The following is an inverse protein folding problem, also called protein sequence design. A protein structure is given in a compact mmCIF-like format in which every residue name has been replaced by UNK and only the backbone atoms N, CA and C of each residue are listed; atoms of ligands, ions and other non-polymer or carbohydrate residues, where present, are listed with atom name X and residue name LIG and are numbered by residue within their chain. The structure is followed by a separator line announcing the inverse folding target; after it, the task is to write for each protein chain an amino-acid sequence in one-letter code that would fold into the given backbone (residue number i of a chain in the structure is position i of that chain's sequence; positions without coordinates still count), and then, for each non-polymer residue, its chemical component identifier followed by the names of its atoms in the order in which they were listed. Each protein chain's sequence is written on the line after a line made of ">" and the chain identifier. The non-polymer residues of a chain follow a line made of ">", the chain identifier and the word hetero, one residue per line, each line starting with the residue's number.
data_IF_177725140807
#
_entry.id   IF_177725140807
#
_cell.length_a   1.000
_cell.length_b   1.000
_cell.length_c   1.000
_cell.angle_alpha   90.00
_cell.angle_beta   90.00
_cell.angle_gamma   90.00
#
_symmetry.space_group_name_H-M   'P 1'
#
loop_
_entity.id
_entity.type
_entity.pdbx_description
1 polymer ?
#
# COMPACT_ATOMS: atom_id res chain seq x y z
N UNK A 1 -1.61 38.41 30.13
CA UNK A 1 -2.24 37.28 29.37
C UNK A 1 -1.00 36.52 28.70
N UNK A 2 -0.99 35.11 29.42
CA UNK A 2 0.11 34.44 28.83
C UNK A 2 -1.16 33.13 27.97
N UNK A 3 -0.94 33.49 26.71
CA UNK A 3 -1.30 32.17 25.42
C UNK A 3 -0.63 30.68 26.23
N UNK A 4 -1.27 29.73 25.95
CA UNK A 4 -1.16 28.26 26.22
C UNK A 4 -0.05 28.29 25.52
N UNK A 5 1.33 27.75 26.28
CA UNK A 5 2.16 27.62 25.65
C UNK A 5 1.79 25.61 25.42
N UNK A 6 2.02 25.72 23.67
CA UNK A 6 1.99 24.50 23.24
C UNK A 6 2.65 23.05 23.62
N UNK A 7 2.26 22.46 24.49
CA UNK A 7 3.22 21.23 24.85
C UNK A 7 3.80 20.55 24.07
N UNK A 8 5.40 20.67 24.32
CA UNK A 8 6.37 20.19 23.27
C UNK A 8 6.30 18.65 23.07
N UNK A 9 5.04 17.72 24.09
CA UNK A 9 4.88 16.52 23.66
C UNK A 9 3.64 16.53 22.66
N UNK A 10 2.81 17.30 22.75
CA UNK A 10 1.44 18.18 21.47
C UNK A 10 2.52 17.60 20.07
N UNK A 11 3.82 18.98 20.29
CA UNK A 11 4.27 18.88 18.51
C UNK A 11 5.20 18.00 18.38
N UNK A 12 6.23 17.11 19.39
CA UNK A 12 6.21 15.44 18.88
C UNK A 12 5.61 14.92 18.38
N UNK A 13 4.50 14.21 18.82
CA UNK A 13 3.50 13.15 18.71
C UNK A 13 2.91 13.71 16.87
N UNK A 14 2.80 14.74 16.34
CA UNK A 14 2.51 15.45 14.96
C UNK A 14 3.78 15.00 14.56
N UNK A 15 5.25 14.71 14.69
CA UNK A 15 6.04 14.92 13.84
C UNK A 15 6.64 13.12 13.46
N UNK A 16 5.31 12.23 13.48
CA UNK A 16 5.19 11.45 12.63
C UNK A 16 5.06 11.45 10.91
N UNK A 17 6.07 11.89 10.60
CA UNK A 17 6.68 12.29 8.91
C UNK A 17 5.74 12.59 8.17
N UNK A 18 4.75 13.31 7.50
CA UNK A 18 4.04 13.06 6.67
C UNK A 18 4.81 12.10 5.28
N UNK A 19 3.94 11.13 4.87
CA UNK A 19 4.16 9.98 3.62
C UNK A 19 4.72 11.01 2.42
N UNK A 20 5.63 10.74 1.49
CA UNK A 20 5.52 11.58 0.53
C UNK A 20 4.91 10.85 -0.69
N UNK A 21 4.55 11.38 -1.64
CA UNK A 21 3.31 10.49 -2.63
C UNK A 21 4.15 9.56 -3.29
N UNK A 22 5.13 9.64 -3.24
CA UNK A 22 5.91 8.09 -3.54
C UNK A 22 6.05 7.25 -2.79
N UNK A 23 6.36 7.11 -1.28
CA UNK A 23 6.15 6.36 -0.51
C UNK A 23 5.20 5.85 -0.34
N UNK A 24 3.71 6.59 -0.78
CA UNK A 24 2.29 6.23 -0.68
C UNK A 24 1.79 5.39 -1.78
N UNK A 25 2.42 5.54 -3.26
CA UNK A 25 2.20 4.56 -4.24
C UNK A 25 2.85 3.72 -4.06
N UNK A 26 3.94 3.47 -3.39
CA UNK A 26 5.09 2.25 -2.92
C UNK A 26 4.24 1.46 -2.14
N UNK A 27 3.50 2.11 -1.26
CA UNK A 27 2.60 1.65 -0.18
C UNK A 27 1.33 0.39 -0.27
N UNK A 28 0.75 1.21 -1.24
CA UNK A 28 -0.56 0.85 -2.03
C UNK A 28 -0.45 0.09 -3.23
N UNK A 29 0.82 0.09 -3.77
CA UNK A 29 1.25 -1.00 -5.15
C UNK A 29 1.79 -2.24 -4.48
N UNK A 30 2.26 -2.56 -3.39
CA UNK A 30 2.68 -3.64 -2.43
C UNK A 30 1.76 -4.03 -1.92
N UNK A 31 0.34 -3.38 -1.22
CA UNK A 31 -0.35 -4.00 -0.73
C UNK A 31 -1.60 -4.73 -1.93
N UNK A 32 -1.47 -4.14 -3.17
CA UNK A 32 -2.48 -4.57 -4.37
C UNK A 32 -1.57 -5.86 -4.62
N UNK A 33 -0.01 -6.29 -4.24
CA UNK A 33 0.69 -7.34 -4.58
C UNK A 33 0.69 -8.01 -4.09
N UNK A 34 0.57 -8.11 -2.60
CA UNK A 34 0.13 -8.90 -1.75
C UNK A 34 -1.24 -9.57 -1.36
N UNK A 35 -1.90 -8.69 -1.44
CA UNK A 35 -3.42 -9.10 -1.66
C UNK A 35 -3.88 -10.09 -2.86
N UNK A 36 -3.45 -9.62 -3.65
CA UNK A 36 -4.05 -10.45 -4.98
C UNK A 36 -3.38 -11.55 -5.07
N UNK A 37 -2.14 -11.50 -4.43
CA UNK A 37 -1.01 -13.20 -4.50
C UNK A 37 -2.00 -14.30 -3.12
N UNK A 38 -2.35 -13.60 -2.11
CA UNK A 38 -2.91 -14.60 -1.08
C UNK A 38 -4.46 -14.51 -1.63
N UNK A 39 -4.73 -13.63 -2.28
CA UNK A 39 -6.45 -13.81 -3.29
C UNK A 39 -6.52 -14.87 -4.02
N UNK A 40 -5.97 -14.74 -5.51
CA UNK A 40 -5.40 -15.47 -6.55
C UNK A 40 -4.56 -17.11 -6.27
N UNK A 41 -3.51 -16.97 -5.07
CA UNK A 41 -2.81 -17.55 -5.18
C UNK A 41 -3.10 -18.81 -4.25
N UNK A 42 -3.44 -18.46 -2.81
CA UNK A 42 -3.65 -19.30 -1.61
C UNK A 42 -4.89 -19.21 -1.44
N UNK A 43 -5.75 -18.33 -2.31
CA UNK A 43 -7.04 -18.36 -1.64
C UNK A 43 -7.09 -18.15 -0.19
N UNK A 44 -6.49 -17.51 0.86
CA UNK A 44 -6.54 -16.91 2.01
C UNK A 44 -6.43 -15.18 2.06
N UNK A 45 -7.50 -14.46 1.42
CA UNK A 45 -7.18 -13.27 1.57
C UNK A 45 -7.40 -13.07 3.31
N UNK A 46 -6.53 -11.87 3.70
CA UNK A 46 -6.63 -11.36 4.99
C UNK A 46 -6.81 -9.97 5.07
N UNK A 47 -7.85 -9.53 4.31
CA UNK A 47 -8.60 -8.09 4.22
C UNK A 47 -9.66 -8.15 3.32
N UNK A 48 -10.93 -7.59 3.64
CA UNK A 48 -11.92 -7.76 2.89
C UNK A 48 -11.70 -6.78 1.49
N UNK A 49 -12.68 -7.56 0.37
CA UNK A 49 -12.53 -7.05 -1.07
C UNK A 49 -12.84 -5.67 -0.81
N UNK A 50 -13.61 -5.00 -0.32
CA UNK A 50 -13.99 -3.33 -0.05
C UNK A 50 -12.96 -2.74 0.73
N UNK A 51 -11.88 -2.91 1.18
CA UNK A 51 -10.85 -2.19 1.73
C UNK A 51 -9.75 -1.67 0.96
N UNK A 52 -9.80 -3.30 0.09
CA UNK A 52 -8.66 -3.24 -1.04
C UNK A 52 -8.91 -2.60 -1.92
N UNK A 53 -10.66 -2.65 -3.02
CA UNK A 53 -10.83 -2.05 -3.67
C UNK A 53 -11.18 -0.39 -3.10
N UNK A 54 -10.99 0.45 -1.93
CA UNK A 54 -10.69 1.59 -1.44
C UNK A 54 -9.49 2.11 -1.79
N UNK A 55 -8.08 0.96 -1.69
CA UNK A 55 -7.19 1.31 -1.91
C UNK A 55 -6.69 0.94 -3.46
N UNK A 56 -7.18 0.22 -3.96
CA UNK A 56 -7.12 0.06 -5.59
C UNK A 56 -7.24 1.64 -5.92
N UNK A 57 -8.46 1.87 -5.48
CA UNK A 57 -9.24 3.35 -6.06
C UNK A 57 -8.46 4.65 -5.75
N UNK A 58 -7.85 4.45 -4.29
CA UNK A 58 -6.73 5.45 -4.15
C UNK A 58 -5.73 5.82 -4.67
N UNK A 59 -4.85 4.00 -5.24
CA UNK A 59 -3.86 4.17 -6.49
C UNK A 59 -3.78 4.61 -7.73
N UNK A 60 -4.81 3.88 -8.32
CA UNK A 60 -5.44 4.89 -9.68
C UNK A 60 -5.52 6.47 -9.32
N UNK A 61 -5.97 7.15 -8.25
CA UNK A 61 -6.43 8.55 -8.21
C UNK A 61 -4.61 8.54 -8.10
N UNK A 62 -4.18 8.38 -7.41
CA UNK A 62 -2.29 8.64 -6.82
C UNK A 62 -1.72 8.76 -8.24
N UNK A 63 -1.86 7.88 -9.01
CA UNK A 63 -0.95 8.01 -10.60
C UNK A 63 -1.54 8.44 -11.37
N UNK A 64 -2.92 8.75 -11.34
CA UNK A 64 -3.50 9.91 -12.47
C UNK A 64 -2.87 11.48 -12.11
N UNK A 65 -2.51 11.71 -11.21
CA UNK A 65 -2.29 12.91 -10.71
C UNK A 65 -1.26 12.90 -10.40
N UNK A 66 -0.31 12.52 -10.06
CA UNK A 66 1.10 12.09 -10.11
C UNK A 66 1.78 11.33 -10.71
N UNK A 67 2.34 11.60 -11.85
CA UNK A 67 2.76 10.96 -12.79
C UNK A 67 4.25 11.13 -13.39
N UNK A 68 4.79 11.87 -12.06
CA UNK A 68 6.42 11.86 -12.24
C UNK A 68 6.68 11.12 -11.07
N UNK A 69 5.84 10.93 -10.04
CA UNK A 69 5.79 10.05 -9.02
C UNK A 69 5.85 8.81 -9.37
N UNK A 70 5.50 8.10 -10.23
CA UNK A 70 5.26 6.97 -10.57
C UNK A 70 6.29 6.37 -11.02
N UNK A 71 7.79 6.66 -11.66
CA UNK A 71 8.97 6.25 -11.21
C UNK A 71 9.73 5.87 -10.35
N UNK A 72 10.05 4.96 -9.79
CA UNK A 72 10.09 4.70 -8.63
C UNK A 72 10.98 3.01 -8.22
N UNK A 73 11.55 2.78 -9.12
CA UNK A 73 12.09 1.01 -9.22
C UNK A 73 11.08 0.17 -8.70
N UNK A 74 10.00 0.07 -8.85
CA UNK A 74 9.01 -0.92 -7.83
C UNK A 74 7.80 -1.02 -8.83
N UNK A 75 8.23 -2.24 -9.62
CA UNK A 75 7.04 -2.57 -10.40
C UNK A 75 6.36 -1.88 -11.52
N UNK A 76 7.30 -0.56 -11.68
CA UNK A 76 6.49 0.33 -12.56
C UNK A 76 5.86 0.05 -13.97
N UNK A 77 6.57 -0.96 -14.44
CA UNK A 77 5.39 -1.45 -15.62
C UNK A 77 4.43 -2.29 -15.47
N UNK A 78 4.38 -2.66 -14.28
CA UNK A 78 3.04 -3.78 -14.06
C UNK A 78 2.14 -2.64 -13.75
N UNK A 79 2.09 -1.57 -13.09
CA UNK A 79 1.32 -0.50 -12.72
C UNK A 79 1.06 0.54 -13.51
N UNK A 80 1.64 0.29 -14.77
CA UNK A 80 1.59 1.28 -15.63
C UNK A 80 0.51 2.00 -16.16
N UNK A 81 -0.38 1.02 -16.37
CA UNK A 81 -2.07 1.09 -16.85
C UNK A 81 -2.65 0.74 -15.37
N UNK A 82 -2.67 0.76 -14.64
CA UNK A 82 -3.63 0.49 -13.15
C UNK A 82 -4.70 1.42 -13.19
N UNK A 83 -6.07 0.49 -13.01
CA UNK A 83 -7.23 1.59 -13.14
C UNK A 83 -7.92 1.36 -11.72
N UNK A 84 -7.35 0.40 -11.34
CA UNK A 84 -7.91 -0.14 -9.82
C UNK A 84 -9.17 -1.89 -10.00
N UNK A 85 -9.37 -2.17 -11.31
CA UNK A 85 -10.67 -2.90 -11.17
C UNK A 85 -9.73 -4.36 -11.01
N UNK A 86 -8.71 -4.99 -11.19
CA UNK A 86 -8.38 -6.26 -10.96
C UNK A 86 -6.88 -6.06 -10.60
N UNK A 87 -6.32 -6.84 -9.90
CA UNK A 87 -4.96 -7.34 -9.34
C UNK A 87 -4.47 -9.08 -10.22
N UNK A 88 -5.28 -9.30 -11.03
CA UNK A 88 -4.66 -10.52 -11.49
C UNK A 88 -4.12 -10.22 -12.52
N UNK A 89 -3.97 -9.26 -13.27
CA UNK A 89 -2.53 -9.60 -14.22
C UNK A 89 -1.28 -8.78 -13.30
N UNK A 90 -1.35 -8.96 -12.48
CA UNK A 90 0.02 -8.29 -11.44
C UNK A 90 0.62 -9.61 -11.33
N UNK A 91 2.11 -9.41 -11.36
CA UNK A 91 3.46 -10.58 -11.18
C UNK A 91 3.48 -11.34 -10.39
N UNK A 92 2.35 -11.64 -9.77
CA UNK A 92 2.55 -13.23 -8.63
C UNK A 92 2.98 -14.10 -8.68
N UNK A 93 4.01 -14.23 -9.66
CA UNK A 93 4.98 -15.18 -9.30
C UNK A 93 6.39 -14.28 -9.12
N UNK A 94 6.67 -12.90 -8.50
CA UNK A 94 7.46 -12.60 -8.69
C UNK A 94 7.99 -13.32 -7.15
N UNK A 95 9.48 -13.36 -6.91
CA UNK A 95 9.80 -14.04 -5.65
C UNK A 95 9.42 -12.92 -4.60
N UNK A 96 9.64 -11.87 -4.64
CA UNK A 96 9.36 -10.37 -3.92
C UNK A 96 7.90 -10.17 -3.65
N UNK A 97 6.86 -10.53 -4.39
CA UNK A 97 5.71 -10.81 -4.00
C UNK A 97 5.29 -12.13 -3.14
N UNK A 98 5.57 -13.08 -3.39
CA UNK A 98 5.58 -14.19 -2.76
C UNK A 98 6.15 -14.12 -1.61
N UNK A 99 7.55 -13.54 -1.14
CA UNK A 99 7.72 -13.84 0.38
C UNK A 99 7.15 -13.09 0.76
N UNK A 100 6.71 -11.41 0.40
CA UNK A 100 6.30 -10.64 1.52
C UNK A 100 5.06 -11.16 1.56
N UNK A 101 4.04 -11.72 1.13
CA UNK A 101 2.38 -11.79 0.70
C UNK A 101 2.86 -13.05 1.81
N UNK A 102 3.38 -14.14 2.25
CA UNK A 102 3.89 -15.02 3.46
C UNK A 102 4.34 -14.79 4.34
N UNK A 103 5.08 -13.45 4.57
CA UNK A 103 5.84 -13.39 5.72
C UNK A 103 4.41 -12.26 6.36
N UNK A 104 3.53 -11.55 5.66
CA UNK A 104 2.38 -10.78 5.96
C UNK A 104 1.61 -11.53 6.49
N UNK A 105 1.09 -12.96 6.03
CA UNK A 105 0.33 -13.83 6.08
C UNK A 105 0.34 -14.58 8.09
N UNK A 106 2.22 -14.90 7.82
CA UNK A 106 2.49 -15.24 9.27
C UNK A 106 2.40 -14.40 10.26
N UNK A 107 2.57 -12.99 10.39
CA UNK A 107 2.24 -11.95 11.30
C UNK A 107 0.96 -11.87 11.47
N UNK A 108 -0.34 -11.89 10.62
CA UNK A 108 -1.76 -11.83 10.64
C UNK A 108 -2.08 -12.62 11.65
N UNK A 109 -1.59 -14.23 11.86
CA UNK A 109 -1.47 -15.35 12.03
C UNK A 109 -1.23 -15.12 13.63
N UNK A 110 0.23 -14.63 13.85
CA UNK A 110 0.55 -14.68 15.50
C UNK A 110 -0.05 -14.21 16.15
N UNK A 111 -1.17 -12.92 15.20
CA UNK A 111 -1.92 -11.51 16.03
C UNK A 111 -3.16 -11.95 16.63
N UNK A 112 -3.76 -13.35 16.15
CA UNK A 112 -4.94 -13.76 16.08
C UNK A 112 -4.72 -14.24 17.97
#
# INVERSE_FOLDING_TARGET
>A
MFGPLIDTATAFNNMTTEQTIKEKIRQRRSQMLVHSYLYYVIDEPIIEDDKWQRWANELATLQKYNPQSCNIDFFDEAFKDWNGDTGFKLPLKDKWVKKKALEIKRIHEEQK
#
